data_IF_730436372527
#
_entry.id   IF_730436372527
#
_cell.length_a   1.000
_cell.length_b   1.000
_cell.length_c   1.000
_cell.angle_alpha   90.00
_cell.angle_beta   90.00
_cell.angle_gamma   90.00
#
_symmetry.space_group_name_H-M   'P 1'
#
loop_
_entity.id
_entity.type
_entity.pdbx_description
1 polymer ?
#
# COMPACT_ATOMS: atom_id res chain seq x y z
N UNK A 1 4.09 -9.79 11.37
CA UNK A 1 3.88 -8.20 11.13
C UNK A 1 4.76 -7.64 11.97
N UNK A 2 5.04 -6.53 11.38
CA UNK A 2 5.44 -5.47 13.01
C UNK A 2 4.00 -4.69 13.28
N UNK A 3 3.76 -3.74 11.79
CA UNK A 3 2.62 -2.95 11.97
C UNK A 3 1.83 -3.25 10.61
N UNK A 4 0.39 -3.18 10.63
CA UNK A 4 -0.44 -3.56 10.04
C UNK A 4 -1.30 -2.61 9.74
N UNK A 5 -1.31 -1.86 7.96
CA UNK A 5 -2.14 -0.57 7.17
C UNK A 5 -3.35 -0.85 7.20
N UNK A 6 -3.30 -2.45 6.26
CA UNK A 6 -4.55 -2.11 5.78
C UNK A 6 -4.56 -4.01 5.69
N UNK A 7 -5.67 -4.34 6.23
CA UNK A 7 -6.29 -6.04 6.23
C UNK A 7 -7.79 -6.18 5.28
N UNK A 8 -6.98 -6.91 4.12
CA UNK A 8 -8.41 -7.23 3.30
C UNK A 8 -9.57 -5.90 2.91
N UNK A 9 -8.47 -4.58 2.90
CA UNK A 9 -9.22 -3.26 2.75
C UNK A 9 -9.73 -2.99 0.90
N UNK A 10 -10.93 -2.86 1.24
CA UNK A 10 -11.21 -2.16 0.04
C UNK A 10 -10.69 -1.24 -1.13
N UNK A 11 -10.17 -1.45 -2.12
CA UNK A 11 -9.91 -0.36 -3.07
C UNK A 11 -10.78 0.43 -3.88
N UNK A 12 -11.77 -0.37 -4.01
CA UNK A 12 -13.02 0.10 -4.66
C UNK A 12 -13.19 1.63 -4.20
N UNK A 13 -12.74 2.56 -5.33
CA UNK A 13 -13.18 4.05 -5.73
C UNK A 13 -13.35 4.72 -6.74
N UNK A 14 -13.66 5.78 -7.21
CA UNK A 14 -13.47 6.41 -8.46
C UNK A 14 -11.92 7.03 -8.11
N UNK A 15 -11.90 7.58 -9.58
CA UNK A 15 -10.41 8.00 -9.93
C UNK A 15 -10.81 9.53 -8.94
N UNK A 16 -9.45 9.22 -8.55
CA UNK A 16 -8.73 10.24 -7.57
C UNK A 16 -8.05 9.78 -6.33
N UNK A 17 -7.14 10.35 -5.34
CA UNK A 17 -6.26 10.02 -4.23
C UNK A 17 -7.23 9.87 -3.02
N UNK A 18 -6.96 8.79 -2.39
CA UNK A 18 -7.71 8.71 -1.31
C UNK A 18 -6.68 7.96 0.13
N UNK A 19 -7.03 8.23 1.41
CA UNK A 19 -6.49 7.10 2.31
C UNK A 19 -7.10 6.06 2.55
N UNK A 20 -6.30 4.84 2.57
CA UNK A 20 -6.65 3.56 2.70
C UNK A 20 -5.77 2.77 3.62
N UNK A 21 -6.84 1.82 4.51
CA UNK A 21 -6.30 1.39 5.74
C UNK A 21 -6.08 1.89 7.26
N UNK A 22 -5.41 2.06 8.17
CA UNK A 22 -5.50 2.36 9.19
C UNK A 22 -4.15 3.39 8.96
N UNK A 23 -4.34 4.59 9.78
CA UNK A 23 -2.79 5.71 9.94
C UNK A 23 -2.46 5.02 11.16
N UNK A 24 -1.37 4.75 11.02
CA UNK A 24 0.10 4.82 12.45
C UNK A 24 0.01 6.18 13.21
N UNK A 25 -0.01 6.29 14.20
CA UNK A 25 0.78 7.09 15.19
C UNK A 25 1.82 6.91 15.69
N UNK A 26 3.32 7.31 14.79
CA UNK A 26 4.65 6.83 15.50
C UNK A 26 5.11 7.94 16.77
N UNK A 27 4.17 8.62 17.40
CA UNK A 27 4.14 8.98 18.89
C UNK A 27 4.85 10.22 18.52
N UNK A 28 5.72 10.71 17.91
CA UNK A 28 6.24 11.81 17.65
C UNK A 28 7.32 12.05 16.43
N UNK A 29 6.91 12.86 16.27
CA UNK A 29 7.82 13.37 15.05
C UNK A 29 9.31 12.84 14.63
N UNK A 30 10.07 12.57 13.31
CA UNK A 30 11.32 12.05 13.50
C UNK A 30 11.41 10.88 14.35
N UNK A 31 10.68 9.87 14.29
CA UNK A 31 10.94 8.63 14.80
C UNK A 31 11.66 7.68 13.98
N UNK A 32 12.61 7.75 13.96
CA UNK A 32 13.57 6.42 12.94
C UNK A 32 13.04 4.82 13.45
N UNK A 33 12.10 4.92 11.81
CA UNK A 33 11.51 3.57 11.64
C UNK A 33 13.14 2.61 10.96
N UNK A 34 13.00 1.67 11.63
CA UNK A 34 14.28 0.80 11.16
C UNK A 34 16.09 1.46 10.94
N UNK A 35 16.06 1.87 12.17
CA UNK A 35 17.87 2.82 12.19
C UNK A 35 18.65 1.34 12.24
N UNK A 36 18.18 0.40 13.06
CA UNK A 36 18.96 -0.83 13.50
C UNK A 36 18.39 -2.07 13.01
N UNK A 37 17.38 -2.15 12.22
CA UNK A 37 17.09 -2.99 11.84
C UNK A 37 16.31 -2.61 10.59
N UNK A 38 16.46 -3.72 9.17
CA UNK A 38 15.91 -4.17 8.44
C UNK A 38 14.07 -4.29 7.88
N UNK A 39 13.38 -2.69 7.79
CA UNK A 39 11.54 -3.25 8.09
C UNK A 39 11.43 -3.04 6.30
N UNK A 40 10.55 -4.28 6.20
CA UNK A 40 10.06 -3.68 4.75
C UNK A 40 8.54 -3.92 4.68
N UNK A 41 8.26 -2.87 3.62
CA UNK A 41 7.07 -2.58 3.62
C UNK A 41 6.39 -3.73 2.52
N UNK A 42 5.41 -4.44 2.66
CA UNK A 42 4.82 -5.08 1.85
C UNK A 42 3.24 -4.57 1.32
N UNK A 43 3.32 -5.27 0.26
CA UNK A 43 1.41 -4.81 -0.22
C UNK A 43 1.29 -6.26 -1.16
N UNK A 44 0.22 -6.91 -0.92
CA UNK A 44 -0.21 -7.72 -1.27
C UNK A 44 -1.76 -7.90 -2.18
N UNK A 45 -2.27 -8.78 -3.08
CA UNK A 45 -3.53 -8.29 -3.42
C UNK A 45 -4.38 -9.50 -2.72
N UNK A 46 -5.67 -9.21 -2.10
CA UNK A 46 -5.98 -10.24 -1.47
C UNK A 46 -7.38 -10.59 -2.30
N UNK A 47 -7.98 -9.57 -2.96
CA UNK A 47 -9.18 -9.90 -3.85
C UNK A 47 -8.59 -8.95 -5.34
N UNK A 48 -9.12 -10.15 -5.96
CA UNK A 48 -8.28 -9.50 -7.36
C UNK A 48 -9.10 -8.03 -7.80
N UNK A 49 -8.63 -7.04 -8.54
CA UNK A 49 -8.87 -5.78 -8.94
C UNK A 49 -10.13 -6.19 -10.19
N UNK A 50 -11.00 -5.39 -10.03
CA UNK A 50 -12.16 -5.11 -11.15
C UNK A 50 -12.07 -4.10 -11.83
N UNK A 51 -12.13 -3.07 -12.43
CA UNK A 51 -12.10 -1.99 -13.44
C UNK A 51 -12.52 -1.94 -15.07
N UNK A 52 -13.42 -1.01 -15.12
CA UNK A 52 -14.01 -0.93 -16.73
C UNK A 52 -13.48 -0.39 -17.43
N UNK A 53 -12.22 -1.17 -17.75
CA UNK A 53 -11.14 -0.84 -19.20
C UNK A 53 -9.74 -0.88 -18.59
N UNK A 54 -9.21 0.46 -19.25
CA UNK A 54 -7.69 0.77 -18.87
C UNK A 54 -7.64 1.46 -17.34
N UNK A 55 -8.11 1.13 -16.78
CA UNK A 55 -7.67 2.38 -15.13
C UNK A 55 -6.25 1.65 -14.65
N UNK A 56 -5.41 2.66 -13.99
CA UNK A 56 -4.71 2.59 -13.10
C UNK A 56 -4.91 2.89 -11.92
N UNK A 57 -3.98 2.18 -11.00
CA UNK A 57 -4.03 2.60 -9.43
C UNK A 57 -2.57 2.07 -8.80
N UNK A 58 -2.30 3.33 -7.96
CA UNK A 58 -0.92 3.55 -7.50
C UNK A 58 -1.08 3.33 -5.96
N UNK A 59 -0.19 3.13 -5.67
CA UNK A 59 -0.45 2.79 -4.09
C UNK A 59 1.15 3.75 -3.94
N UNK A 60 0.79 5.25 -2.55
CA UNK A 60 1.82 5.28 -1.84
C UNK A 60 2.43 5.31 -0.29
N UNK A 61 3.48 5.25 -0.16
CA UNK A 61 3.48 5.09 1.50
C UNK A 61 3.60 6.27 1.34
N UNK A 62 2.98 7.28 2.86
CA UNK A 62 3.24 8.72 2.85
C UNK A 62 3.50 8.82 4.64
N UNK A 63 4.22 9.62 5.02
CA UNK A 63 3.94 10.21 6.10
C UNK A 63 3.53 12.03 6.28
N UNK A 64 2.67 12.12 7.55
CA UNK A 64 2.40 13.71 7.40
C UNK A 64 1.87 13.95 8.99
N UNK A 65 2.12 15.15 9.16
CA UNK A 65 2.23 15.65 10.57
C UNK A 65 1.12 15.61 11.38
N UNK A 66 -0.52 15.14 10.89
CA UNK A 66 -1.73 14.96 11.13
C UNK A 66 -1.69 13.62 10.48
N UNK A 67 -3.10 13.35 11.40
CA UNK A 67 -3.89 11.96 11.19
C UNK A 67 -4.40 12.19 9.71
N UNK A 68 -4.95 13.27 9.31
CA UNK A 68 -4.83 13.56 7.72
C UNK A 68 -3.94 13.24 6.76
N UNK A 69 -3.52 11.79 6.56
CA UNK A 69 -2.57 11.53 5.56
C UNK A 69 -2.47 11.88 4.29
N UNK A 70 -3.96 12.64 3.32
CA UNK A 70 -3.80 13.69 2.32
C UNK A 70 -3.47 14.41 2.56
N UNK A 71 -3.46 15.28 3.76
CA UNK A 71 -3.18 16.66 3.46
C UNK A 71 -1.47 16.63 3.68
N UNK A 72 -1.17 17.42 2.86
CA UNK A 72 0.62 17.43 2.67
C UNK A 72 1.63 16.66 2.98
N UNK A 73 1.18 15.81 2.14
CA UNK A 73 1.72 14.38 2.75
C UNK A 73 3.54 14.38 2.06
N UNK A 74 4.43 13.95 3.31
CA UNK A 74 5.44 13.54 2.68
C UNK A 74 5.52 11.91 1.87
N UNK A 75 5.85 11.48 0.71
CA UNK A 75 5.95 9.98 -0.46
C UNK A 75 7.30 9.84 -0.19
N UNK A 76 7.29 8.64 0.67
CA UNK A 76 8.36 7.83 1.29
C UNK A 76 8.80 6.68 -0.06
N UNK A 77 7.47 5.83 -0.88
CA UNK A 77 7.67 5.07 -1.54
C UNK A 77 6.08 5.53 -2.62
N UNK A 78 6.39 4.75 -3.95
CA UNK A 78 5.51 5.02 -4.80
C UNK A 78 5.34 3.71 -5.77
N UNK A 79 4.47 2.48 -6.10
CA UNK A 79 4.77 1.57 -6.79
C UNK A 79 4.37 2.03 -8.19
N UNK A 80 4.28 3.21 -8.51
CA UNK A 80 4.12 3.82 -9.89
C UNK A 80 2.73 3.21 -10.39
N UNK A 81 2.24 3.86 -11.52
CA UNK A 81 1.17 3.19 -11.87
C UNK A 81 0.92 1.77 -12.48
N UNK A 82 0.15 1.11 -11.89
CA UNK A 82 -0.15 -0.55 -11.89
C UNK A 82 -1.94 -0.70 -13.07
N UNK A 83 -1.89 -1.36 -13.58
CA UNK A 83 -2.90 -1.48 -14.36
C UNK A 83 -3.55 -2.56 -13.56
N UNK A 84 -5.28 -1.85 -13.31
CA UNK A 84 -6.06 -2.34 -12.33
C UNK A 84 -6.60 -3.95 -13.05
N UNK A 85 -7.06 -3.84 -14.07
CA UNK A 85 -7.66 -4.74 -15.01
C UNK A 85 -7.15 -6.39 -14.29
N UNK A 86 -7.55 -7.34 -13.20
CA UNK A 86 -7.06 -8.66 -13.04
C UNK A 86 -7.05 -9.50 -14.26
N UNK A 87 -7.89 -9.45 -15.46
CA UNK A 87 -7.64 -9.77 -17.14
C UNK A 87 -6.95 -9.75 -17.70
N UNK A 88 -6.04 -8.94 -17.46
CA UNK A 88 -4.65 -8.60 -18.26
C UNK A 88 -3.66 -9.50 -17.39
N UNK A 89 -2.52 -9.79 -18.09
CA UNK A 89 -1.39 -10.39 -17.95
C UNK A 89 -0.56 -9.55 -16.42
N UNK A 90 -1.08 -7.87 -16.71
CA UNK A 90 0.01 -7.33 -15.69
C UNK A 90 -1.02 -6.69 -14.62
N UNK A 91 -2.49 -7.15 -14.29
CA UNK A 91 -3.34 -6.87 -13.82
C UNK A 91 -3.01 -7.35 -12.44
N UNK A 92 -4.08 -7.02 -11.56
CA UNK A 92 -4.15 -7.02 -10.36
C UNK A 92 -4.88 -8.24 -9.55
N UNK A 93 -4.17 -9.56 -9.72
CA UNK A 93 -5.14 -10.68 -9.44
C UNK A 93 -4.81 -10.87 -8.07
N UNK A 94 -5.62 -12.25 -7.28
CA UNK A 94 -5.57 -12.52 -5.96
C UNK A 94 -4.29 -12.89 -5.70
N UNK A 95 -3.55 -13.05 -4.48
CA UNK A 95 -2.13 -13.61 -4.10
C UNK A 95 -1.17 -13.02 -4.70
N UNK A 96 -1.41 -12.10 -5.62
CA UNK A 96 -0.39 -11.33 -5.59
C UNK A 96 0.64 -10.14 -5.31
N UNK A 97 1.75 -10.31 -5.07
CA UNK A 97 2.61 -9.30 -4.68
C UNK A 97 2.93 -8.39 -5.26
N UNK A 98 2.30 -6.88 -4.46
CA UNK A 98 2.26 -5.66 -5.44
C UNK A 98 3.76 -5.08 -5.07
N UNK A 99 4.55 -5.20 -4.15
CA UNK A 99 5.47 -4.91 -3.43
C UNK A 99 6.09 -5.63 -2.28
N UNK A 100 7.11 -5.53 -2.42
CA UNK A 100 7.93 -6.33 -1.09
C UNK A 100 9.22 -5.14 -0.86
N UNK A 101 9.61 -4.28 -0.30
CA UNK A 101 10.65 -3.23 -0.12
C UNK A 101 11.40 -3.03 1.11
N UNK A 102 12.19 -2.77 1.35
CA UNK A 102 12.74 -2.51 2.24
C UNK A 102 12.46 -0.86 2.63
N UNK A 103 11.66 -0.57 3.93
CA UNK A 103 11.78 0.77 3.92
C UNK A 103 12.59 1.83 3.47
N UNK A 104 12.08 3.09 3.13
CA UNK A 104 13.30 3.95 2.60
C UNK A 104 13.79 4.75 3.81
N UNK A 105 15.04 4.78 4.37
CA UNK A 105 15.68 5.58 5.64
C UNK A 105 16.31 6.85 5.01
N UNK A 106 16.72 6.63 3.90
CA UNK A 106 17.18 8.29 3.65
C UNK A 106 16.15 8.81 2.31
N UNK A 107 16.73 9.91 2.44
CA UNK A 107 15.70 11.30 1.93
C UNK A 107 14.75 12.50 3.00
N UNK A 108 13.55 12.18 2.68
CA UNK A 108 12.52 12.73 3.41
C UNK A 108 12.26 11.78 5.18
N UNK A 109 12.45 12.87 5.53
CA UNK A 109 12.14 12.54 7.58
C UNK A 109 10.57 11.85 7.49
N UNK A 110 10.50 10.44 8.15
CA UNK A 110 9.49 10.40 8.71
C UNK A 110 8.38 11.08 9.52
N UNK A 111 7.44 12.20 9.16
CA UNK A 111 6.38 12.52 10.00
C UNK A 111 6.06 11.65 11.02
N UNK A 112 5.02 12.27 12.08
CA UNK A 112 4.29 11.48 13.01
C UNK A 112 3.51 10.11 12.72
N UNK A 113 2.54 10.66 11.59
CA UNK A 113 1.67 9.76 11.24
C UNK A 113 1.71 9.18 9.57
N UNK A 114 2.05 7.88 9.65
CA UNK A 114 2.35 7.03 8.35
C UNK A 114 0.89 6.06 8.11
N UNK A 115 0.67 6.27 6.54
CA UNK A 115 -0.43 5.93 6.19
C UNK A 115 -0.03 5.54 4.69
N UNK A 116 -1.09 4.94 4.12
CA UNK A 116 -1.02 4.32 2.74
C UNK A 116 -1.93 5.24 1.99
N UNK A 117 -1.61 5.87 0.88
CA UNK A 117 -2.77 6.73 -0.30
C UNK A 117 -2.92 5.70 -1.58
N UNK A 118 -4.04 5.72 -1.98
CA UNK A 118 -4.18 5.00 -3.11
C UNK A 118 -4.73 5.98 -4.36
N UNK A 119 -4.15 6.30 -5.10
CA UNK A 119 -4.49 7.11 -6.18
C UNK A 119 -5.02 6.04 -7.54
N UNK A 120 -6.37 6.44 -8.10
CA UNK A 120 -7.11 5.52 -9.31
C UNK A 120 -6.88 6.79 -9.98
N UNK A 121 -6.90 6.36 -11.31
CA UNK A 121 -6.94 7.54 -12.34
C UNK A 121 -6.85 6.55 -14.08
N UNK A 122 -7.50 7.20 -14.37
CA UNK A 122 -8.46 7.41 -15.66
C UNK A 122 -10.30 6.15 -15.53
N UNK A 123 -10.06 4.76 -14.75
CA UNK A 123 -10.99 4.43 -14.50
C UNK A 123 -12.03 4.45 -13.22
N UNK A 124 -12.56 3.85 -12.95
CA UNK A 124 -13.30 3.70 -11.61
C UNK A 124 -12.94 2.17 -11.35
N UNK A 125 -11.94 2.01 -10.09
CA UNK A 125 -12.09 0.45 -9.45
C UNK A 125 -13.29 0.02 -8.40
N UNK A 126 -14.39 -1.04 -9.36
CA UNK A 126 -15.24 -1.38 -8.69
C UNK A 126 -15.67 -2.65 -7.92
N UNK A 127 -14.31 -3.28 -7.96
CA UNK A 127 -14.11 -4.29 -6.49
C UNK A 127 -12.33 -4.60 -6.97
N UNK A 128 -11.89 -5.06 -5.71
CA UNK A 128 -10.36 -5.41 -4.99
C UNK A 128 -9.91 -4.89 -3.73
N UNK A 129 -9.50 -5.73 -3.07
CA UNK A 129 -9.20 -5.30 -1.47
C UNK A 129 -7.46 -5.94 -1.62
N UNK A 130 -6.69 -5.36 -0.25
CA UNK A 130 -4.93 -5.18 -0.47
C UNK A 130 -4.98 -5.52 0.82
N UNK A 131 -3.77 -6.62 1.64
CA UNK A 131 -3.24 -6.51 2.94
C UNK A 131 -2.01 -5.57 2.54
N UNK A 132 -1.71 -4.90 3.46
CA UNK A 132 -0.62 -3.71 3.13
C UNK A 132 0.45 -4.10 5.08
N UNK A 133 1.36 -3.99 4.98
CA UNK A 133 1.99 -4.25 6.43
C UNK A 133 3.20 -3.82 6.31
N UNK A 134 3.89 -3.91 7.53
CA UNK A 134 5.64 -3.77 7.92
C UNK A 134 5.71 -5.28 8.67
N UNK A 135 6.90 -5.17 8.20
CA UNK A 135 7.28 -6.94 8.53
C UNK A 135 8.91 -6.55 8.79
N UNK A 136 9.72 -7.12 9.59
CA UNK A 136 10.98 -7.63 10.09
C UNK A 136 12.05 -8.93 9.20
N UNK A 137 10.19 -10.01 9.01
CA UNK A 137 11.05 -11.22 8.23
C UNK A 137 10.41 -11.10 6.94
N UNK A 138 11.25 -10.91 5.92
CA UNK A 138 10.34 -11.36 4.89
C UNK A 138 10.94 -12.90 3.69
N UNK A 139 11.56 -13.02 4.88
CA UNK A 139 12.08 -14.94 4.70
C UNK A 139 11.23 -15.43 4.85
N UNK A 140 10.30 -15.65 5.38
CA UNK A 140 8.78 -16.28 6.57
C UNK A 140 7.29 -15.89 5.85
N UNK A 141 7.67 -14.70 5.20
CA UNK A 141 6.69 -14.21 4.03
C UNK A 141 6.65 -15.02 2.83
N UNK A 142 5.50 -15.66 2.39
CA UNK A 142 5.09 -16.12 1.34
C UNK A 142 3.25 -15.30 0.98
N UNK A 143 3.21 -15.10 -0.40
CA UNK A 143 2.22 -15.37 -0.77
C UNK A 143 1.49 -16.28 -0.89
N UNK A 144 0.66 -17.23 -0.36
CA UNK A 144 -0.24 -18.17 -0.63
C UNK A 144 -1.56 -17.47 -1.59
N UNK A 145 -1.03 -17.90 -2.83
CA UNK A 145 -2.49 -17.63 -3.51
C UNK A 145 -3.63 -18.51 -2.81
N UNK A 146 -4.51 -17.63 -2.76
CA UNK A 146 -6.17 -18.34 -2.68
C UNK A 146 -6.20 -19.28 -2.48
N UNK A 147 -6.61 -20.60 -1.89
CA UNK A 147 -7.27 -21.59 -2.46
C UNK A 147 -8.32 -21.62 -3.10
N UNK A 148 -8.39 -21.85 -4.85
CA UNK A 148 -9.56 -22.03 -5.79
C UNK A 148 -9.93 -22.70 -4.80
N UNK A 149 -11.35 -22.88 -4.34
CA UNK A 149 -12.00 -24.24 -4.32
C UNK A 149 -13.47 -24.04 -5.52
#
# INVERSE_FOLDING_TARGET
ELLEIADAVSVAASAGTAAIGDVIDLGSAHRDIGSDEEVYFVITVDTAFVAAGAGTIEFRLVSAATSDVTSSPTIHYSTGALVTAASTPAGQKAGKTICAVILPREGNTYLRYLGLLCVIATQTVSAGKINAFLTKDISQWAAYADAIN
#
